data_IF_003234909707
#
_entry.id   IF_003234909707
#
_cell.length_a   1.000
_cell.length_b   1.000
_cell.length_c   1.000
_cell.angle_alpha   90.00
_cell.angle_beta   90.00
_cell.angle_gamma   90.00
#
_symmetry.space_group_name_H-M   'P 1'
#
loop_
_entity.id
_entity.type
_entity.pdbx_description
1 polymer ?
#
# COMPACT_ATOMS: atom_id res chain seq x y z
N UNK A 1 -1.95 -11.16 -28.62
CA UNK A 1 -1.97 -9.98 -28.33
C UNK A 1 -3.60 -9.50 -27.60
N UNK A 2 -5.01 -9.96 -27.80
CA UNK A 2 -5.86 -10.12 -27.35
C UNK A 2 -6.26 -10.04 -25.85
N UNK A 3 -5.51 -11.38 -25.29
CA UNK A 3 -5.31 -11.76 -23.92
C UNK A 3 -4.58 -10.59 -23.25
N UNK A 4 -3.57 -9.55 -23.14
CA UNK A 4 -2.86 -8.79 -22.69
C UNK A 4 -3.48 -7.41 -22.72
N UNK A 5 -4.21 -7.39 -23.90
CA UNK A 5 -4.92 -6.32 -23.53
C UNK A 5 -6.13 -6.07 -22.56
N UNK A 6 -6.82 -7.35 -22.27
CA UNK A 6 -7.96 -8.20 -21.83
C UNK A 6 -7.00 -7.84 -19.99
N UNK A 7 -6.47 -8.54 -19.84
CA UNK A 7 -5.51 -7.99 -18.61
C UNK A 7 -5.27 -6.68 -18.11
N UNK A 8 -4.98 -6.02 -19.01
CA UNK A 8 -5.01 -4.68 -19.03
C UNK A 8 -5.61 -4.00 -18.66
N UNK A 9 -7.06 -4.18 -19.35
CA UNK A 9 -8.26 -3.28 -19.00
C UNK A 9 -8.62 -3.64 -17.72
N UNK A 10 -8.63 -5.33 -17.59
CA UNK A 10 -9.42 -5.77 -16.11
C UNK A 10 -8.33 -4.99 -14.63
N UNK A 11 -6.87 -4.72 -15.27
CA UNK A 11 -6.53 -4.03 -13.92
C UNK A 11 -6.60 -2.90 -13.72
N UNK A 12 -7.03 -2.22 -14.85
CA UNK A 12 -7.30 -0.80 -14.89
C UNK A 12 -8.73 -0.30 -13.50
N UNK A 13 -9.55 -1.55 -14.48
CA UNK A 13 -11.06 -1.33 -13.62
C UNK A 13 -11.01 -1.81 -12.43
N UNK A 14 -10.01 -2.96 -12.31
CA UNK A 14 -10.10 -3.00 -10.49
C UNK A 14 -9.39 -1.97 -9.31
N UNK A 15 -8.37 -1.45 -10.69
CA UNK A 15 -7.95 -0.10 -9.41
C UNK A 15 -8.67 1.44 -9.60
N UNK A 16 -9.69 1.00 -10.47
CA UNK A 16 -10.53 2.53 -10.62
C UNK A 16 -11.40 1.69 -9.33
N UNK A 17 -12.02 0.66 -9.42
CA UNK A 17 -13.31 0.25 -8.24
C UNK A 17 -12.14 0.76 -7.14
N UNK A 18 -11.32 0.31 -6.60
CA UNK A 18 -10.55 0.13 -6.06
C UNK A 18 -10.27 1.49 -5.35
N UNK A 19 -9.77 2.43 -6.13
CA UNK A 19 -9.64 3.92 -5.89
C UNK A 19 -11.57 4.55 -5.54
N UNK A 20 -12.09 3.82 -6.29
CA UNK A 20 -13.84 4.30 -6.21
C UNK A 20 -13.89 4.32 -4.67
N UNK A 21 -13.62 2.77 -3.83
CA UNK A 21 -14.04 2.57 -3.10
C UNK A 21 -13.62 3.26 -1.90
N UNK A 22 -12.36 4.07 -1.81
CA UNK A 22 -11.15 4.26 -1.21
C UNK A 22 -11.68 6.18 -0.95
N UNK A 23 -12.14 6.75 -2.03
CA UNK A 23 -12.60 7.88 -1.97
C UNK A 23 -14.02 8.29 -1.08
N UNK A 24 -14.85 6.37 -1.48
CA UNK A 24 -16.03 6.75 -0.81
C UNK A 24 -15.77 6.78 0.64
N UNK A 25 -14.89 5.64 1.07
CA UNK A 25 -14.37 5.50 2.45
C UNK A 25 -14.23 6.61 3.04
N UNK A 26 -12.86 7.56 2.19
CA UNK A 26 -12.32 8.89 2.63
C UNK A 26 -13.56 9.85 2.72
N UNK A 27 -14.63 9.79 2.41
CA UNK A 27 -16.25 10.90 2.08
C UNK A 27 -16.51 10.38 3.85
N UNK A 28 -17.03 9.38 3.84
CA UNK A 28 -18.00 8.98 5.23
C UNK A 28 -17.18 8.65 6.01
N UNK A 29 -15.68 8.68 6.14
CA UNK A 29 -14.84 8.75 7.41
C UNK A 29 -14.79 10.16 8.09
N UNK A 30 -14.74 11.36 6.44
CA UNK A 30 -14.54 13.30 6.91
C UNK A 30 -16.12 13.97 7.48
N UNK A 31 -16.72 12.38 7.38
CA UNK A 31 -18.32 12.75 7.94
C UNK A 31 -18.66 12.14 9.11
N UNK A 32 -18.23 11.25 9.44
CA UNK A 32 -18.35 10.91 10.57
C UNK A 32 -17.40 10.58 12.14
N UNK A 33 -15.71 11.14 11.76
CA UNK A 33 -14.98 11.22 11.84
C UNK A 33 -14.55 12.86 12.40
N UNK A 34 -13.83 12.67 13.66
CA UNK A 34 -13.71 14.17 14.14
C UNK A 34 -12.41 14.23 13.82
N UNK A 35 -11.62 15.53 13.33
CA UNK A 35 -10.13 15.70 12.84
C UNK A 35 -9.62 15.25 13.84
N UNK A 36 -9.21 15.15 15.04
CA UNK A 36 -8.56 14.68 15.99
C UNK A 36 -7.99 12.93 15.67
N UNK A 37 -9.49 12.59 15.11
CA UNK A 37 -9.79 10.99 15.20
C UNK A 37 -8.77 10.86 13.81
N UNK A 38 -8.92 11.80 13.11
CA UNK A 38 -8.50 11.79 11.45
C UNK A 38 -6.65 11.82 11.17
N UNK A 39 -6.76 12.49 12.29
CA UNK A 39 -4.98 13.08 12.71
C UNK A 39 -4.59 11.41 13.13
N UNK A 40 -5.44 10.80 14.17
CA UNK A 40 -4.59 9.97 15.00
C UNK A 40 -4.47 8.50 13.54
N UNK A 41 -5.41 8.43 12.73
CA UNK A 41 -5.52 7.40 11.59
C UNK A 41 -4.55 7.59 10.65
N UNK A 42 -3.94 8.90 10.16
CA UNK A 42 -2.84 9.35 9.73
C UNK A 42 -1.91 9.02 10.38
N UNK A 43 -1.51 9.01 11.68
CA UNK A 43 -0.26 8.71 12.19
C UNK A 43 0.34 7.18 11.90
N UNK A 44 -1.22 6.35 12.50
CA UNK A 44 -1.18 5.05 12.37
C UNK A 44 -0.78 4.52 11.04
N UNK A 45 -1.54 5.58 10.26
CA UNK A 45 -1.22 4.57 8.81
C UNK A 45 0.16 5.23 8.09
N UNK A 46 0.89 6.08 8.63
CA UNK A 46 2.27 6.49 8.55
C UNK A 46 2.93 5.58 9.23
N UNK A 47 3.41 5.15 10.56
CA UNK A 47 3.89 3.70 11.01
C UNK A 47 3.41 2.76 10.26
N UNK A 48 2.63 2.23 9.58
CA UNK A 48 2.07 1.29 8.82
C UNK A 48 3.04 1.30 7.60
N UNK A 49 2.82 2.17 7.10
CA UNK A 49 3.79 2.60 5.35
C UNK A 49 5.26 2.17 5.93
N UNK A 50 5.49 2.70 6.90
CA UNK A 50 7.23 2.50 7.06
C UNK A 50 6.97 1.09 7.42
N UNK A 51 6.86 0.31 8.34
CA UNK A 51 6.86 -1.16 8.93
C UNK A 51 6.19 -2.19 8.08
N UNK A 52 5.30 -1.64 6.98
CA UNK A 52 5.31 -2.94 5.80
C UNK A 52 6.52 -2.73 4.72
N UNK A 53 7.69 -1.50 4.81
CA UNK A 53 8.85 -2.11 4.48
C UNK A 53 9.63 -2.97 4.79
N UNK A 54 9.70 -3.08 6.18
CA UNK A 54 10.60 -3.87 6.90
C UNK A 54 10.04 -5.03 6.78
N UNK A 55 8.61 -5.49 6.70
CA UNK A 55 7.87 -6.91 6.54
C UNK A 55 8.35 -7.51 5.31
N UNK A 56 8.47 -6.58 3.99
CA UNK A 56 8.84 -7.17 2.73
C UNK A 56 10.06 -7.38 2.72
N UNK A 57 10.79 -6.75 2.89
CA UNK A 57 12.10 -6.64 2.61
C UNK A 57 12.68 -6.82 0.77
N UNK A 58 11.85 -6.45 0.36
CA UNK A 58 12.03 -6.85 -1.50
C UNK A 58 11.87 -7.84 -1.31
N UNK A 59 11.65 -8.99 -0.59
CA UNK A 59 11.79 -10.48 -0.94
C UNK A 59 10.44 -10.98 -2.12
N UNK A 60 9.22 -10.06 -1.98
CA UNK A 60 8.11 -10.48 -3.36
C UNK A 60 8.95 -9.71 -4.36
N UNK A 61 9.72 -9.23 -4.12
CA UNK A 61 9.99 -8.34 -5.88
C UNK A 61 11.35 -9.48 -6.38
N UNK A 62 12.16 -9.88 -5.21
CA UNK A 62 13.15 -10.95 -5.50
C UNK A 62 12.56 -12.27 -6.27
N UNK A 63 11.29 -12.85 -5.84
CA UNK A 63 10.74 -13.72 -6.54
C UNK A 63 10.17 -13.86 -7.78
N UNK A 64 9.97 -12.32 -8.03
CA UNK A 64 8.90 -12.05 -9.22
C UNK A 64 10.47 -11.93 -9.95
N UNK A 65 11.02 -11.56 -9.76
CA UNK A 65 12.50 -11.38 -10.66
C UNK A 65 13.62 -13.12 -11.06
N UNK A 66 13.51 -13.65 -9.78
CA UNK A 66 14.14 -15.07 -10.34
C UNK A 66 13.18 -15.92 -10.80
N UNK A 67 13.08 -16.39 -11.52
CA UNK A 67 11.58 -17.33 -12.46
C UNK A 67 12.35 -18.94 -11.74
N UNK A 68 13.15 -19.06 -11.80
CA UNK A 68 13.86 -20.45 -11.57
C UNK A 68 14.00 -20.47 -10.19
N UNK A 69 12.91 -20.37 -9.74
CA UNK A 69 13.54 -20.98 -7.67
C UNK A 69 12.81 -22.21 -7.66
N UNK A 70 13.74 -23.79 -6.62
CA UNK A 70 13.27 -24.04 -6.39
C UNK A 70 11.88 -23.98 -5.53
N UNK A 71 11.26 -25.41 -5.00
CA UNK A 71 10.53 -25.07 -3.91
C UNK A 71 10.65 -24.95 -2.60
N UNK A 72 11.16 -25.89 -2.33
CA UNK A 72 12.55 -25.12 -1.00
C UNK A 72 12.93 -23.43 -0.93
N UNK A 73 13.45 -23.04 -1.93
CA UNK A 73 13.78 -21.84 -2.20
C UNK A 73 13.04 -20.96 -1.46
N UNK A 74 11.61 -21.34 -2.43
CA UNK A 74 10.35 -20.76 -2.04
C UNK A 74 9.98 -20.52 -0.94
N UNK A 75 10.11 -22.00 -0.46
CA UNK A 75 9.88 -21.97 1.04
C UNK A 75 10.10 -21.41 1.91
N UNK A 76 11.78 -21.57 1.49
CA UNK A 76 12.78 -20.44 2.66
C UNK A 76 12.50 -19.21 2.81
N UNK A 77 12.38 -18.35 1.26
CA UNK A 77 11.73 -17.21 1.51
C UNK A 77 10.47 -16.70 2.46
N UNK A 78 9.72 -17.29 1.63
CA UNK A 78 8.51 -17.04 2.91
C UNK A 78 8.91 -17.20 4.14
N UNK A 79 9.49 -18.30 4.67
CA UNK A 79 9.41 -18.23 6.38
C UNK A 79 10.47 -17.00 6.40
N UNK A 80 11.24 -16.63 5.76
CA UNK A 80 12.41 -15.14 6.13
C UNK A 80 11.23 -13.85 6.49
N UNK A 81 10.47 -14.31 5.33
CA UNK A 81 9.33 -12.70 4.99
C UNK A 81 8.23 -13.24 5.92
N UNK A 82 8.08 -14.50 6.58
CA UNK A 82 7.00 -14.31 7.55
C UNK A 82 7.89 -14.03 8.96
N UNK A 83 8.75 -14.49 9.48
CA UNK A 83 9.97 -13.86 10.48
C UNK A 83 10.21 -12.36 10.76
N UNK A 84 10.49 -11.91 9.17
CA UNK A 84 10.55 -10.48 9.38
C UNK A 84 9.44 -9.81 9.53
N UNK A 85 8.15 -9.67 8.82
CA UNK A 85 6.78 -9.50 9.43
C UNK A 85 6.38 -9.74 11.07
N UNK A 86 6.71 -10.80 11.42
CA UNK A 86 6.52 -10.71 12.71
C UNK A 86 7.59 -10.31 13.53
N UNK A 87 8.97 -9.58 13.31
CA UNK A 87 9.92 -8.52 13.53
C UNK A 87 9.33 -7.11 14.02
N UNK A 88 8.94 -6.79 12.27
CA UNK A 88 8.09 -5.58 11.99
C UNK A 88 7.25 -5.29 13.26
N UNK A 89 6.06 -6.94 13.17
CA UNK A 89 4.94 -6.20 13.97
C UNK A 89 5.28 -6.18 15.53
N UNK A 90 6.40 -6.80 15.86
CA UNK A 90 6.82 -6.80 17.21
C UNK A 90 7.48 -5.22 17.59
N UNK A 91 8.56 -4.58 16.59
CA UNK A 91 9.05 -3.11 16.67
C UNK A 91 7.40 -2.90 16.67
N UNK A 92 6.77 -2.40 15.81
CA UNK A 92 5.46 -1.70 15.79
C UNK A 92 4.98 -1.71 16.88
N UNK A 93 4.87 -2.76 17.55
CA UNK A 93 3.97 -3.52 18.95
C UNK A 93 5.08 -2.60 20.28
N UNK A 94 6.38 -2.49 20.68
CA UNK A 94 7.05 -1.99 21.38
C UNK A 94 7.09 -0.34 21.02
N UNK A 95 6.30 -0.18 19.71
CA UNK A 95 6.90 1.62 19.55
C UNK A 95 5.56 2.10 20.08
N UNK A 96 4.10 1.28 20.53
CA UNK A 96 3.16 2.08 21.00
C UNK A 96 3.16 3.14 22.08
N UNK A 97 3.82 2.21 23.20
CA UNK A 97 4.33 3.46 24.11
C UNK A 97 4.63 5.05 23.60
N UNK A 98 6.08 4.39 23.17
CA UNK A 98 7.05 5.50 23.33
C UNK A 98 6.52 6.61 21.64
N UNK A 99 5.34 6.10 20.76
CA UNK A 99 4.97 7.22 19.99
C UNK A 99 3.58 7.91 20.69
N UNK A 100 3.01 6.75 21.73
CA UNK A 100 1.58 7.71 22.53
C UNK A 100 2.58 9.31 23.27
N UNK A 101 3.34 9.09 23.84
CA UNK A 101 3.99 9.94 24.65
C UNK A 101 5.03 10.54 24.01
N UNK A 102 5.37 10.78 22.39
CA UNK A 102 6.05 11.45 21.58
C UNK A 102 5.19 12.19 21.25
N UNK A 103 4.04 11.95 20.51
CA UNK A 103 2.74 12.37 20.13
C UNK A 103 2.12 13.09 21.25
N UNK A 104 1.96 12.84 22.66
CA UNK A 104 1.05 13.44 23.77
C UNK A 104 -0.37 12.86 23.72
N UNK A 105 -0.25 11.45 22.97
CA UNK A 105 -2.04 11.25 22.31
C UNK A 105 -2.33 10.01 23.04
N UNK A 106 -3.24 9.64 24.26
CA UNK A 106 -3.09 8.43 24.81
C UNK A 106 -4.17 7.34 23.87
N UNK A 107 -4.77 8.41 23.36
CA UNK A 107 -5.98 7.01 22.00
C UNK A 107 -4.87 6.72 21.28
N UNK A 108 -3.66 7.16 20.99
CA UNK A 108 -2.98 6.57 19.82
C UNK A 108 -2.47 4.95 19.93
N UNK A 109 -2.06 4.82 21.53
CA UNK A 109 -1.21 4.08 21.81
C UNK A 109 -2.08 2.46 21.43
N UNK A 110 -3.93 2.38 21.86
CA UNK A 110 -4.30 1.29 21.28
C UNK A 110 -4.42 1.04 19.50
N UNK A 111 -4.58 2.06 19.32
CA UNK A 111 -4.67 2.06 18.01
C UNK A 111 -3.59 1.00 17.46
N UNK A 112 -2.18 1.83 17.66
CA UNK A 112 -0.90 1.05 17.25
C UNK A 112 -0.97 -0.38 17.82
N UNK A 113 -1.39 -0.22 18.70
CA UNK A 113 -1.37 -2.31 19.30
C UNK A 113 -1.82 -3.05 18.66
N UNK A 114 -3.66 -2.35 18.42
CA UNK A 114 -4.15 -3.22 17.00
C UNK A 114 -3.43 -3.48 16.25
N UNK A 115 -2.91 -2.48 15.70
CA UNK A 115 -2.12 -2.53 14.29
C UNK A 115 -1.26 -3.42 14.04
N UNK A 116 -0.55 -3.36 15.01
CA UNK A 116 0.69 -4.69 15.24
C UNK A 116 0.43 -6.35 15.22
N UNK A 117 -0.72 -6.68 15.39
CA UNK A 117 -1.63 -7.47 14.80
C UNK A 117 -2.10 -8.11 13.25
N UNK A 118 -1.91 -6.81 12.63
CA UNK A 118 -1.67 -6.94 10.96
C UNK A 118 -0.48 -7.86 10.37
N UNK A 119 0.51 -7.27 11.29
CA UNK A 119 1.77 -8.01 10.94
C UNK A 119 1.91 -9.47 10.90
N UNK A 120 0.82 -10.08 11.43
CA UNK A 120 1.00 -11.92 11.56
C UNK A 120 0.51 -12.13 10.19
N UNK A 121 0.01 -11.36 9.66
CA UNK A 121 -0.57 -11.54 8.49
C UNK A 121 -0.20 -11.68 6.97
N UNK A 122 0.20 -9.97 7.20
CA UNK A 122 1.02 -9.49 5.65
C UNK A 122 2.20 -10.12 5.38
N UNK A 123 3.31 -11.00 6.27
CA UNK A 123 4.06 -11.54 5.81
C UNK A 123 3.79 -12.52 4.92
N UNK A 124 2.72 -14.10 5.37
CA UNK A 124 1.76 -14.83 4.16
C UNK A 124 1.56 -14.19 3.17
N UNK A 125 0.65 -13.42 3.41
CA UNK A 125 0.08 -12.11 2.29
C UNK A 125 0.54 -11.94 1.29
N UNK A 126 2.14 -11.25 1.26
CA UNK A 126 3.33 -11.17 0.60
C UNK A 126 3.22 -11.99 -0.50
N UNK A 127 3.63 -13.29 0.08
CA UNK A 127 4.41 -14.16 -0.67
C UNK A 127 3.28 -14.87 -1.23
N UNK A 128 2.10 -15.14 -0.81
CA UNK A 128 0.80 -15.07 -1.56
C UNK A 128 0.99 -14.60 -3.32
N UNK A 129 0.91 -12.93 -2.65
CA UNK A 129 0.80 -12.25 -3.82
C UNK A 129 1.59 -12.31 -4.80
N UNK A 130 3.38 -12.30 -3.99
CA UNK A 130 4.19 -12.62 -5.60
C UNK A 130 3.87 -13.82 -5.94
N UNK A 131 3.13 -15.19 -5.57
CA UNK A 131 3.20 -16.45 -6.45
C UNK A 131 1.85 -16.06 -7.32
N UNK A 132 0.65 -15.27 -6.94
CA UNK A 132 0.22 -15.01 -8.25
C UNK A 132 0.54 -14.26 -9.40
N UNK A 133 1.16 -13.42 -8.75
CA UNK A 133 2.28 -12.64 -9.98
C UNK A 133 2.90 -13.20 -10.96
N UNK A 134 4.15 -14.11 -10.69
CA UNK A 134 4.69 -15.07 -10.93
C UNK A 134 4.23 -16.01 -11.96
N UNK A 135 2.81 -16.73 -11.47
CA UNK A 135 2.31 -17.26 -12.10
C UNK A 135 1.15 -16.53 -13.46
N UNK A 136 1.45 -15.30 -13.58
CA UNK A 136 0.34 -14.55 -14.07
C UNK A 136 -0.97 -14.51 -13.89
N UNK A 137 -1.42 -14.82 -13.01
CA UNK A 137 -2.78 -14.79 -12.66
C UNK A 137 -3.40 -13.45 -11.93
N UNK A 138 -2.79 -12.45 -12.43
CA UNK A 138 -3.19 -11.02 -12.37
C UNK A 138 -4.48 -10.57 -12.26
N UNK A 139 -5.63 -11.23 -12.75
CA UNK A 139 -6.75 -10.91 -12.95
C UNK A 139 -7.89 -11.76 -11.50
N UNK A 140 -6.92 -13.08 -10.94
CA UNK A 140 -7.93 -13.85 -10.18
C UNK A 140 -7.39 -13.10 -8.78
N UNK A 141 -6.30 -12.68 -8.89
CA UNK A 141 -5.18 -11.79 -7.87
C UNK A 141 -6.42 -10.81 -7.55
N UNK A 142 -6.99 -9.55 -8.43
CA UNK A 142 -7.69 -8.30 -8.94
C UNK A 142 -9.25 -9.25 -7.97
N UNK A 143 -9.45 -9.80 -8.56
CA UNK A 143 -10.93 -10.13 -7.98
C UNK A 143 -10.87 -11.16 -6.24
N UNK A 144 -9.98 -11.26 -6.30
CA UNK A 144 -9.83 -11.46 -4.58
C UNK A 144 -9.30 -9.98 -3.89
N UNK A 145 -8.76 -9.55 -4.25
CA UNK A 145 -8.60 -7.52 -3.79
C UNK A 145 -9.62 -7.03 -3.72
N UNK A 146 -10.71 -7.34 -4.85
CA UNK A 146 -11.49 -6.43 -4.80
C UNK A 146 -13.19 -6.68 -3.61
N UNK A 147 -13.17 -8.42 -4.02
CA UNK A 147 -13.74 -8.91 -3.15
C UNK A 147 -13.25 -8.74 -1.40
N UNK A 148 -12.43 -9.47 -1.33
CA UNK A 148 -11.64 -8.89 0.14
C UNK A 148 -11.69 -6.96 0.85
N UNK A 149 -11.84 -6.20 -0.18
CA UNK A 149 -11.40 -4.91 0.10
C UNK A 149 -13.42 -4.26 -0.03
N UNK A 150 -14.54 -4.92 -0.81
CA UNK A 150 -15.38 -4.27 -0.51
C UNK A 150 -15.95 -4.94 0.75
N UNK A 151 -15.66 -6.41 1.46
CA UNK A 151 -16.21 -6.81 2.71
C UNK A 151 -15.84 -6.22 3.73
N UNK A 152 -14.57 -5.88 3.66
CA UNK A 152 -13.66 -5.07 4.80
C UNK A 152 -14.58 -3.61 4.77
N UNK A 153 -14.87 -2.70 3.63
CA UNK A 153 -15.56 -1.38 3.55
C UNK A 153 -16.82 -2.01 4.25
N UNK A 154 -17.34 -2.71 3.61
CA UNK A 154 -18.94 -3.06 4.31
C UNK A 154 -18.74 -2.95 5.81
N UNK A 155 -17.94 -4.24 6.69
CA UNK A 155 -17.45 -3.96 7.75
C UNK A 155 -17.17 -2.74 8.52
N UNK A 156 -16.08 -2.00 7.79
CA UNK A 156 -15.42 -0.73 8.61
C UNK A 156 -17.25 -0.09 8.86
N UNK A 157 -18.46 0.49 7.91
CA UNK A 157 -19.24 1.01 8.16
C UNK A 157 -19.90 0.41 9.02
N UNK A 158 -20.26 -0.44 9.04
CA UNK A 158 -21.49 -1.13 9.63
C UNK A 158 -21.05 -1.18 11.35
N UNK A 159 -19.42 -1.15 11.17
CA UNK A 159 -18.97 -1.29 12.48
C UNK A 159 -18.74 0.50 13.17
N UNK A 160 -18.93 1.98 12.28
CA UNK A 160 -18.78 2.97 12.18
C UNK A 160 -20.77 3.46 12.86
N UNK A 161 -21.59 2.50 12.12
CA UNK A 161 -22.47 2.88 12.20
C UNK A 161 -23.42 2.45 13.41
N UNK A 162 -22.95 1.16 13.80
CA UNK A 162 -23.48 0.03 15.23
C UNK A 162 -22.55 0.26 16.39
N UNK A 163 -21.61 0.79 16.33
CA UNK A 163 -20.57 1.07 17.41
C UNK A 163 -19.92 2.67 17.84
N UNK A 164 -19.31 2.92 19.13
CA UNK A 164 -19.13 3.76 19.10
C UNK A 164 -17.38 3.96 18.88
N UNK A 165 -17.36 2.95 18.14
CA UNK A 165 -15.57 2.85 17.88
C UNK A 165 -14.72 3.06 16.82
N UNK A 166 -15.06 4.23 16.54
CA UNK A 166 -14.81 4.91 15.40
C UNK A 166 -13.68 4.40 14.42
N UNK A 167 -12.58 4.55 15.39
CA UNK A 167 -11.15 5.05 15.11
C UNK A 167 -10.78 3.48 14.88
N UNK A 168 -11.33 2.65 15.56
CA UNK A 168 -10.80 1.18 15.85
C UNK A 168 -11.39 0.68 14.77
N UNK A 169 -12.54 0.71 14.12
CA UNK A 169 -13.13 0.05 13.04
C UNK A 169 -12.10 -0.04 12.04
N UNK A 170 -11.47 1.47 11.75
CA UNK A 170 -10.79 1.69 10.43
C UNK A 170 -9.97 0.94 10.79
N UNK A 171 -9.21 0.36 11.48
CA UNK A 171 -7.58 -0.50 11.76
C UNK A 171 -8.14 -1.69 11.65
N UNK A 172 -9.51 -2.01 12.52
CA UNK A 172 -10.09 -3.38 12.42
C UNK A 172 -10.35 -3.88 10.84
N UNK A 173 -10.91 -3.17 10.05
CA UNK A 173 -10.90 -3.21 8.63
C UNK A 173 -9.70 -3.34 7.88
N UNK A 174 -8.60 -3.10 7.80
CA UNK A 174 -7.02 -3.34 7.54
C UNK A 174 -6.73 -4.69 7.97
N UNK A 175 -7.33 -5.32 9.03
CA UNK A 175 -6.78 -6.55 9.73
C UNK A 175 -8.12 -7.65 8.51
N UNK A 176 -9.44 -7.32 8.96
CA UNK A 176 -10.10 -8.01 7.88
C UNK A 176 -9.64 -7.85 6.58
N UNK A 177 -9.55 -6.80 6.04
CA UNK A 177 -9.03 -6.98 4.74
C UNK A 177 -7.73 -7.62 4.64
N UNK A 178 -6.47 -8.15 5.48
CA UNK A 178 -5.13 -8.78 5.70
C UNK A 178 -5.58 -9.92 5.47
N UNK A 179 -6.91 -10.48 6.42
CA UNK A 179 -7.43 -11.72 6.68
C UNK A 179 -7.95 -12.73 5.40
N UNK A 180 -9.21 -11.72 5.15
CA UNK A 180 -9.57 -12.12 4.06
C UNK A 180 -8.99 -12.41 2.81
N UNK A 181 -7.80 -11.55 2.38
CA UNK A 181 -7.43 -11.99 1.39
C UNK A 181 -6.15 -12.98 1.30
N UNK A 182 -6.29 -13.51 2.37
CA UNK A 182 -5.00 -14.17 2.94
C UNK A 182 -5.92 -15.48 3.06
N UNK A 183 -7.45 -15.53 3.30
CA UNK A 183 -7.89 -16.84 3.18
C UNK A 183 -8.28 -17.11 1.98
N UNK A 184 -8.70 -16.36 0.65
CA UNK A 184 -9.05 -16.39 -0.76
C UNK A 184 -8.09 -16.94 -1.62
N UNK A 185 -6.33 -16.06 -1.04
CA UNK A 185 -5.34 -16.26 -1.89
C UNK A 185 -4.98 -17.98 -1.25
N UNK A 186 -5.28 -18.20 -0.09
CA UNK A 186 -4.91 -20.04 0.63
C UNK A 186 -5.87 -20.67 -0.70
N UNK A 187 -7.55 -20.02 -0.19
CA UNK A 187 -8.12 -21.20 -0.84
C UNK A 187 -8.24 -21.18 -2.41
N UNK A 188 -8.41 -20.03 -3.28
CA UNK A 188 -8.49 -20.04 -4.68
C UNK A 188 -6.91 -20.36 -5.22
N UNK A 189 -6.08 -20.27 -4.61
CA UNK A 189 -4.68 -20.51 -4.71
C UNK A 189 -4.42 -21.84 -5.47
N UNK A 190 -3.35 -22.16 -6.02
CA UNK A 190 -2.81 -23.37 -6.71
C UNK A 190 -2.44 -24.34 -5.58
N UNK A 191 -2.99 -25.43 -5.60
CA UNK A 191 -2.61 -27.10 -4.94
C UNK A 191 -1.32 -26.92 -4.27
N UNK A 192 -0.56 -26.79 -5.61
CA UNK A 192 0.37 -27.26 -5.54
C UNK A 192 1.89 -26.29 -5.14
N UNK A 193 1.16 -25.28 -4.76
CA UNK A 193 2.33 -24.12 -4.10
C UNK A 193 1.49 -24.15 -2.25
N UNK A 194 2.24 -24.77 -1.69
CA UNK A 194 2.32 -24.11 -0.76
C UNK A 194 3.61 -24.27 0.25
N UNK A 195 3.66 -23.41 0.97
CA UNK A 195 5.05 -23.35 1.93
C UNK A 195 5.44 -24.79 3.15
N UNK A 196 6.38 -25.33 2.06
CA UNK A 196 7.43 -26.32 2.92
C UNK A 196 7.91 -25.93 4.30
N UNK A 197 7.96 -26.78 5.49
CA UNK A 197 8.54 -26.19 6.38
C UNK A 197 10.25 -26.51 6.31
N UNK A 198 10.83 -25.93 4.95
CA UNK A 198 12.44 -26.97 4.95
C UNK A 198 13.24 -25.40 4.50
N UNK A 199 14.07 -25.11 5.10
CA UNK A 199 14.93 -24.21 4.72
C UNK A 199 16.38 -24.30 4.43
N UNK A 200 16.37 -23.44 3.38
CA UNK A 200 17.63 -23.70 2.62
C UNK A 200 18.52 -22.46 2.69
N UNK A 201 19.70 -22.97 3.67
CA UNK A 201 20.91 -21.21 3.73
C UNK A 201 21.36 -21.19 2.58
N UNK A 202 21.99 -21.53 1.63
CA UNK A 202 22.25 -21.45 0.28
C UNK A 202 21.85 -20.04 -0.46
N UNK A 203 20.74 -19.88 -0.03
CA UNK A 203 19.95 -18.48 -0.68
C UNK A 203 19.53 -17.26 0.52
N UNK A 204 19.76 -17.53 1.47
CA UNK A 204 19.66 -16.76 2.67
C UNK A 204 20.30 -15.66 2.57
N UNK A 205 21.47 -15.82 2.13
CA UNK A 205 22.85 -14.60 1.93
C UNK A 205 22.26 -13.59 0.86
N UNK A 206 22.20 -14.34 -0.35
CA UNK A 206 21.63 -13.49 -1.67
C UNK A 206 20.37 -13.17 -1.57
N UNK A 207 19.86 -13.39 -0.76
CA UNK A 207 18.36 -12.55 -0.25
C UNK A 207 18.67 -11.72 0.54
N UNK A 208 19.19 -12.18 1.48
CA UNK A 208 19.01 -10.83 2.69
C UNK A 208 20.46 -9.96 2.07
N UNK A 209 21.25 -10.12 1.06
CA UNK A 209 22.09 -8.93 0.40
C UNK A 209 21.18 -8.22 -0.61
N UNK A 210 20.00 -8.82 -1.10
CA UNK A 210 19.29 -8.05 -1.91
C UNK A 210 18.03 -7.42 -0.82
N UNK A 211 18.01 -8.00 0.11
CA UNK A 211 16.99 -7.05 0.54
C UNK A 211 17.70 -6.12 1.33
N UNK A 212 18.76 -5.55 2.16
CA UNK A 212 19.03 -4.69 3.00
C UNK A 212 19.20 -3.03 1.99
N UNK A 213 19.39 -3.51 0.09
CA UNK A 213 19.57 -2.55 -0.50
C UNK A 213 18.68 -1.77 -0.96
N UNK A 214 17.46 -2.72 -0.89
CA UNK A 214 16.34 -2.20 -1.19
C UNK A 214 15.31 -2.08 -0.13
N UNK A 215 15.63 -2.41 1.08
CA UNK A 215 15.62 -1.56 2.25
C UNK A 215 15.88 -0.07 2.09
N UNK A 216 17.11 0.10 2.62
CA UNK A 216 17.42 1.12 2.86
C UNK A 216 17.07 2.47 1.53
N UNK A 217 17.10 1.99 0.20
CA UNK A 217 16.07 3.02 -0.49
C UNK A 217 14.84 3.43 -0.44
N UNK A 218 13.86 1.98 -0.08
CA UNK A 218 12.88 2.43 0.38
C UNK A 218 12.41 3.27 1.66
N UNK A 219 13.40 2.54 2.58
CA UNK A 219 12.54 3.34 4.11
C UNK A 219 13.28 4.92 3.90
N UNK A 220 14.26 5.26 2.91
CA UNK A 220 14.63 6.48 2.77
C UNK A 220 13.19 7.06 2.08
N UNK A 221 12.81 6.42 1.00
CA UNK A 221 11.65 7.49 -0.03
C UNK A 221 10.33 6.96 0.96
N UNK A 222 10.18 5.93 1.94
CA UNK A 222 8.85 6.66 2.48
C UNK A 222 9.35 7.37 4.16
N UNK A 223 9.94 7.63 4.35
CA UNK A 223 10.41 8.31 5.66
C UNK A 223 9.98 9.87 4.77
N UNK A 224 11.04 10.00 3.71
CA UNK A 224 10.25 11.35 2.82
C UNK A 224 9.12 11.82 2.55
N UNK A 225 8.45 10.70 2.42
CA UNK A 225 7.05 10.61 2.23
C UNK A 225 6.12 11.07 3.07
N UNK A 226 6.17 10.72 4.71
CA UNK A 226 5.29 10.33 5.49
C UNK A 226 5.96 11.60 7.07
N UNK A 227 7.37 12.06 6.33
CA UNK A 227 8.15 13.34 7.25
C UNK A 227 7.22 14.21 8.09
N UNK A 228 6.28 14.86 6.61
CA UNK A 228 5.26 15.69 6.47
C UNK A 228 3.77 15.29 7.78
N UNK A 229 3.96 14.14 7.65
CA UNK A 229 2.98 13.94 8.48
C UNK A 229 3.40 13.94 10.51
N UNK A 230 4.81 13.35 10.24
CA UNK A 230 5.16 13.00 11.48
C UNK A 230 5.66 14.14 12.12
N UNK A 231 5.81 15.39 11.18
CA UNK A 231 6.43 16.86 11.47
C UNK A 231 4.84 17.48 12.42
N UNK A 232 3.65 17.13 11.28
CA UNK A 232 2.63 18.08 11.69
C UNK A 232 1.71 17.79 12.87
N UNK A 233 2.18 16.23 12.90
CA UNK A 233 1.51 15.70 13.97
C UNK A 233 1.76 16.22 15.20
N UNK A 234 3.58 16.10 15.32
CA UNK A 234 4.35 16.32 16.98
C UNK A 234 4.06 18.12 16.99
N UNK A 235 4.04 18.98 15.80
CA UNK A 235 4.25 20.12 15.72
C UNK A 235 2.79 21.07 16.10
N UNK A 236 1.70 20.53 15.62
CA UNK A 236 0.77 21.45 14.96
C UNK A 236 -0.49 20.21 15.63
N UNK A 237 -0.17 19.01 16.19
CA UNK A 237 -1.68 18.46 16.78
C UNK A 237 -2.05 17.73 15.72
N UNK A 238 -2.82 16.57 16.32
CA UNK A 238 -4.12 15.65 15.74
C UNK A 238 -5.18 16.72 15.42
N UNK A 239 -5.90 17.56 15.48
CA UNK A 239 -6.51 17.86 14.64
C UNK A 239 -6.51 18.89 12.83
N UNK A 240 -4.80 19.30 13.26
CA UNK A 240 -4.19 19.99 12.13
C UNK A 240 -3.81 18.82 10.97
N UNK A 241 -3.04 18.14 11.54
CA UNK A 241 -2.72 16.43 11.00
C UNK A 241 -4.04 16.30 10.65
N UNK A 242 -5.29 15.68 10.72
CA UNK A 242 -6.85 15.18 10.36
C UNK A 242 -7.01 15.85 8.89
N UNK A 243 -6.93 17.40 9.21
CA UNK A 243 -7.55 17.82 7.69
C UNK A 243 -6.14 18.22 6.69
N UNK A 244 -5.05 18.13 6.98
CA UNK A 244 -3.90 18.15 6.16
C UNK A 244 -3.87 16.38 5.35
N UNK A 245 -4.19 15.47 6.45
CA UNK A 245 -3.92 13.93 5.63
C UNK A 245 -5.31 13.98 4.81
N UNK A 246 -6.30 14.46 5.01
CA UNK A 246 -7.29 14.53 4.55
C UNK A 246 -7.39 14.82 2.90
N UNK A 247 -6.83 16.04 2.81
CA UNK A 247 -6.40 16.57 1.74
C UNK A 247 -4.80 15.70 0.75
N UNK A 248 -4.47 15.27 1.82
CA UNK A 248 -3.03 14.79 0.96
C UNK A 248 -3.62 13.11 0.46
N UNK A 249 -4.50 12.95 0.96
CA UNK A 249 -5.10 11.28 0.69
C UNK A 249 -6.13 11.28 -0.66
N UNK A 250 -6.75 12.44 -0.39
CA UNK A 250 -7.38 12.76 -1.68
C UNK A 250 -6.79 13.24 -3.17
N UNK A 251 -5.72 13.75 -2.71
CA UNK A 251 -5.02 14.46 -3.55
C UNK A 251 -3.14 13.07 -4.36
N UNK A 252 -3.62 12.05 -3.26
CA UNK A 252 -2.79 11.18 -3.47
C UNK A 252 -3.74 9.79 -4.72
N UNK A 253 -5.06 10.22 -4.15
CA UNK A 253 -5.58 9.14 -5.28
C UNK A 253 -5.35 9.07 -6.55
N UNK A 254 -5.37 10.12 -7.45
CA UNK A 254 -5.20 10.14 -9.14
C UNK A 254 -3.54 9.71 -9.25
N UNK A 255 -2.70 9.97 -8.79
CA UNK A 255 -1.11 9.66 -8.75
C UNK A 255 -1.02 7.99 -8.77
N UNK A 256 -2.16 7.28 -7.85
CA UNK A 256 -1.85 6.38 -7.74
C UNK A 256 -2.16 5.55 -8.86
N UNK A 257 -3.76 5.95 -9.74
CA UNK A 257 -3.75 5.34 -10.92
C UNK A 257 -3.18 5.80 -11.97
N UNK A 258 -2.75 6.84 -12.42
CA UNK A 258 -1.49 7.01 -13.60
C UNK A 258 0.00 6.28 -12.89
N UNK A 259 0.44 6.17 -11.80
CA UNK A 259 1.78 5.99 -12.14
C UNK A 259 1.87 4.49 -12.19
N UNK A 260 1.37 3.63 -12.32
CA UNK A 260 1.41 1.92 -12.56
C UNK A 260 1.33 2.41 -14.47
N UNK A 261 0.53 2.86 -14.97
CA UNK A 261 0.30 3.25 -16.44
C UNK A 261 1.29 3.64 -16.88
N UNK A 262 2.11 4.56 -16.63
CA UNK A 262 3.51 5.09 -17.27
C UNK A 262 4.58 4.27 -16.81
N UNK A 263 4.69 3.29 -15.80
CA UNK A 263 5.52 2.60 -16.03
C UNK A 263 5.76 1.39 -16.37
N UNK A 264 4.30 0.77 -17.11
CA UNK A 264 4.07 -0.30 -17.55
C UNK A 264 4.37 -0.03 -18.94
N UNK A 265 3.95 1.43 -19.72
CA UNK A 265 4.26 1.92 -20.96
C UNK A 265 5.83 2.31 -21.14
N UNK A 266 6.53 2.88 -20.08
CA UNK A 266 7.34 3.38 -20.72
C UNK A 266 8.42 2.79 -19.74
N UNK A 267 8.72 2.05 -19.43
CA UNK A 267 9.94 0.56 -19.21
C UNK A 267 9.99 -0.20 -20.47
N UNK A 268 9.14 -0.47 -21.06
CA UNK A 268 9.46 -0.99 -22.68
C UNK A 268 10.50 -0.34 -23.13
N UNK A 269 9.49 1.08 -23.86
CA UNK A 269 10.38 1.74 -24.58
C UNK A 269 11.69 2.53 -23.98
N UNK A 270 11.99 2.61 -22.93
CA UNK A 270 13.21 2.63 -22.26
C UNK A 270 14.19 1.82 -22.17
N UNK A 271 13.76 0.49 -22.48
CA UNK A 271 14.83 -0.91 -22.40
C UNK A 271 15.06 -0.68 -23.93
N UNK A 272 13.93 -0.76 -24.74
CA UNK A 272 14.49 -0.52 -26.40
C UNK A 272 15.30 0.03 -26.83
N UNK A 273 15.55 2.02 -26.21
CA UNK A 273 15.72 2.87 -26.73
C UNK A 273 16.81 2.87 -25.83
N UNK A 274 17.31 2.09 -24.97
CA UNK A 274 18.38 2.40 -23.65
C UNK A 274 19.98 2.62 -24.53
N UNK A 275 20.04 1.89 -25.81
CA UNK A 275 21.59 2.07 -26.42
C UNK A 275 21.30 3.50 -27.30
N UNK A 276 20.50 4.21 -27.20
CA UNK A 276 20.12 5.48 -28.06
C UNK A 276 20.28 6.29 -27.42
N UNK A 277 20.46 7.26 -27.21
CA UNK A 277 20.75 8.41 -26.21
C UNK A 277 19.94 9.18 -26.47
N UNK A 278 19.83 9.63 -27.80
CA UNK A 278 18.53 10.71 -28.67
C UNK A 278 17.32 10.01 -28.48
N UNK A 279 17.09 8.48 -28.80
CA UNK A 279 15.70 7.83 -28.73
C UNK A 279 15.31 8.09 -27.25
N UNK A 280 16.32 7.80 -26.33
CA UNK A 280 16.10 7.76 -24.80
C UNK A 280 15.30 8.80 -24.32
N UNK A 281 16.38 10.33 -24.51
CA UNK A 281 15.80 11.29 -24.77
C UNK A 281 14.16 12.02 -24.93
N UNK A 282 14.19 11.55 -26.40
CA UNK A 282 12.84 11.73 -26.88
C UNK A 282 11.73 11.22 -26.37
N UNK A 283 11.83 9.82 -25.81
CA UNK A 283 10.67 8.93 -25.17
C UNK A 283 10.69 9.31 -23.89
N UNK A 284 11.85 9.85 -23.27
CA UNK A 284 11.46 10.41 -21.54
C UNK A 284 10.82 11.40 -21.90
N UNK A 285 10.71 12.63 -22.69
CA UNK A 285 10.39 13.88 -22.85
C UNK A 285 8.04 13.51 -23.54
N UNK A 286 8.75 12.68 -24.07
CA UNK A 286 7.49 12.26 -24.56
C UNK A 286 6.38 11.66 -23.51
N UNK A 287 7.09 11.21 -22.77
CA UNK A 287 6.47 10.23 -21.73
C UNK A 287 6.23 11.12 -20.67
N UNK A 288 7.34 11.94 -20.26
CA UNK A 288 7.10 12.95 -19.08
C UNK A 288 5.76 14.44 -19.57
N UNK A 289 5.72 14.45 -20.87
CA UNK A 289 5.26 15.34 -21.56
C UNK A 289 3.36 14.75 -21.08
N UNK A 290 3.24 13.30 -21.47
CA UNK A 290 1.96 12.95 -21.09
C UNK A 290 1.43 12.73 -19.55
N UNK A 291 2.11 12.40 -18.85
CA UNK A 291 2.26 12.37 -17.20
C UNK A 291 2.19 14.08 -16.67
N UNK A 292 2.37 15.33 -17.35
CA UNK A 292 2.19 16.77 -17.25
C UNK A 292 0.68 16.58 -17.50
N UNK A 293 0.45 16.20 -18.94
CA UNK A 293 -1.23 16.73 -19.41
C UNK A 293 -2.04 15.87 -18.58
N UNK A 294 -1.96 14.70 -18.03
CA UNK A 294 -3.11 14.23 -17.58
C UNK A 294 -3.22 14.47 -15.90
N UNK A 295 -1.77 14.70 -15.60
CA UNK A 295 -1.92 15.64 -14.06
C UNK A 295 -2.43 17.00 -14.61
N UNK A 296 -2.25 17.36 -15.38
CA UNK A 296 -3.16 18.89 -15.18
C UNK A 296 -4.75 18.99 -15.68
N UNK A 297 -5.19 17.31 -16.20
CA UNK A 297 -6.58 17.05 -16.12
C UNK A 297 -7.13 16.95 -15.29
N UNK A 298 -6.20 16.25 -14.14
CA UNK A 298 -6.73 16.02 -13.34
C UNK A 298 -7.19 17.23 -12.17
N UNK A 299 -5.71 17.92 -11.92
CA UNK A 299 -5.72 19.30 -11.43
C UNK A 299 -6.93 20.10 -12.01
N UNK A 300 -7.57 20.65 -13.25
CA UNK A 300 -8.20 21.05 -13.75
C UNK A 300 -9.68 20.09 -13.52
N UNK A 301 -9.91 18.97 -13.68
CA UNK A 301 -11.44 18.21 -12.78
C UNK A 301 -11.40 18.51 -11.26
N UNK A 302 -10.52 18.36 -10.51
CA UNK A 302 -10.44 19.07 -9.19
C UNK A 302 -10.81 20.68 -8.72
N UNK A 303 -10.29 21.45 -9.94
CA UNK A 303 -10.82 22.58 -9.57
C UNK A 303 -12.55 23.06 -10.13
N UNK A 304 -12.36 21.82 -11.46
CA UNK A 304 -13.84 22.14 -11.65
C UNK A 304 -15.30 21.49 -10.55
N UNK A 305 -14.54 20.69 -9.83
CA UNK A 305 -15.75 20.34 -8.86
C UNK A 305 -15.21 21.05 -7.61
N UNK A 306 -14.70 21.91 -7.81
CA UNK A 306 -14.64 22.41 -6.25
C UNK A 306 -15.73 23.96 -6.29
N UNK A 307 -16.50 23.72 -5.25
CA UNK A 307 -17.02 24.99 -4.99
C UNK A 307 -16.30 26.77 -4.55
N UNK A 308 -16.99 27.64 -5.79
CA UNK A 308 -16.04 28.45 -5.67
C UNK A 308 -16.17 29.02 -4.37
N UNK A 309 -16.87 28.99 -3.53
CA UNK A 309 -16.82 29.30 -1.92
C UNK A 309 -15.64 28.89 -0.98
N UNK A 310 -14.84 27.63 -1.89
CA UNK A 310 -13.80 27.37 -0.95
C UNK A 310 -12.07 27.96 -0.89
N UNK A 311 -12.40 28.98 -2.14
CA UNK A 311 -11.28 29.64 -2.80
C UNK A 311 -11.08 31.19 -2.47
N UNK A 312 -12.18 31.77 -1.50
CA UNK A 312 -12.00 32.89 -1.06
C UNK A 312 -11.82 32.58 0.60
N UNK A 313 -11.42 31.14 0.80
CA UNK A 313 -11.00 31.19 2.66
C UNK A 313 -9.38 31.23 2.40
N UNK A 314 -8.59 31.21 1.73
CA UNK A 314 -7.12 30.66 1.35
C UNK A 314 -6.63 32.10 0.76
N UNK A 315 -6.89 33.30 0.78
CA UNK A 315 -6.59 34.63 0.43
C UNK A 315 -7.13 35.52 1.49
#
# INVERSE_FOLDING_TARGET
MSGLRKQAAWLLFSNLFSAGLQIIQISILARHLELHELGLLAIVNSILMIAMILQDMGMSSYIVHRQDLSRREQSTIYWVNFALSLLAGLIVLMSAWPLSKFYQMDNLQPLILLTSINFIFLGSLSQYQAHFIKAKKMISLSKIEMSAKTISFACVILAIFFTDLRTSAVVLGLIVNAVLRLLFMSFFGEKEWRPQFVFEKSICKNVFQYGIYQLGSQIINQLRTQLDVIIIGKVLGSESLGLYSLAKDLIMQPLKLISPVINRLALPRFAEAQNDSKALSSVYLKGTFVIVSLSALTFFIYLYFLPCDYFCFIW
#
